data_IF_234421304039
#
_entry.id   IF_234421304039
#
_cell.length_a   1.000
_cell.length_b   1.000
_cell.length_c   1.000
_cell.angle_alpha   90.00
_cell.angle_beta   90.00
_cell.angle_gamma   90.00
#
_symmetry.space_group_name_H-M   'P 1'
#
loop_
_entity.id
_entity.type
_entity.pdbx_description
1 polymer ?
#
# COMPACT_ATOMS: atom_id res chain seq x y z
N UNK A 1 28.49 46.65 11.17
CA UNK A 1 27.45 45.91 11.78
C UNK A 1 26.46 45.24 10.86
N UNK A 2 25.76 46.10 9.89
CA UNK A 2 24.63 45.60 9.14
C UNK A 2 25.23 44.77 7.49
N UNK A 3 26.26 44.80 7.31
CA UNK A 3 27.14 43.72 6.64
C UNK A 3 27.33 42.70 7.58
N UNK A 4 27.91 42.22 8.69
CA UNK A 4 27.81 40.94 9.22
C UNK A 4 26.42 39.95 9.65
N UNK A 5 25.89 40.98 9.83
CA UNK A 5 24.02 40.33 9.93
C UNK A 5 23.45 39.51 8.62
N UNK A 6 24.04 40.19 7.21
CA UNK A 6 23.74 39.80 5.79
C UNK A 6 24.17 39.17 5.63
N UNK A 7 25.73 37.92 6.19
CA UNK A 7 26.07 37.54 5.79
C UNK A 7 25.49 36.22 6.69
N UNK A 8 25.97 36.08 8.16
CA UNK A 8 25.30 35.49 9.10
C UNK A 8 23.57 34.51 8.48
N UNK A 9 23.16 35.62 8.09
CA UNK A 9 21.33 35.40 7.71
C UNK A 9 21.68 34.49 5.88
N UNK A 10 22.58 34.33 5.36
CA UNK A 10 22.87 34.15 4.04
C UNK A 10 23.68 32.37 4.58
N UNK A 11 23.98 32.24 5.34
CA UNK A 11 24.63 31.15 6.13
C UNK A 11 24.00 29.90 6.90
N UNK A 12 22.55 30.66 7.20
CA UNK A 12 21.30 29.82 8.03
C UNK A 12 20.62 29.31 6.82
N UNK A 13 20.33 29.92 5.79
CA UNK A 13 19.56 29.42 4.54
C UNK A 13 19.92 28.36 3.46
N UNK A 14 21.61 27.95 3.61
CA UNK A 14 22.09 26.80 2.94
C UNK A 14 22.06 25.49 3.90
N UNK A 15 21.43 25.26 5.14
CA UNK A 15 21.31 23.70 5.55
C UNK A 15 19.85 23.53 6.24
N UNK A 16 18.82 24.10 5.28
CA UNK A 16 18.14 23.53 4.96
C UNK A 16 18.20 22.18 3.77
N UNK A 17 18.75 21.07 4.51
CA UNK A 17 19.02 20.10 4.28
C UNK A 17 17.75 19.59 3.41
N UNK A 18 17.98 18.66 1.98
CA UNK A 18 16.84 18.16 1.34
C UNK A 18 16.92 16.77 2.68
N UNK A 19 15.54 16.77 3.08
CA UNK A 19 14.87 15.80 3.25
C UNK A 19 14.44 14.94 2.20
N UNK A 20 15.34 14.03 2.59
CA UNK A 20 14.88 12.74 1.45
C UNK A 20 14.48 11.64 1.96
N UNK A 21 12.85 12.13 1.22
CA UNK A 21 11.80 10.82 1.40
C UNK A 21 12.40 9.53 1.24
N UNK A 22 13.16 9.32 2.39
CA UNK A 22 13.96 8.09 2.24
C UNK A 22 12.63 6.99 2.24
N UNK A 23 12.31 6.38 1.31
CA UNK A 23 11.23 5.57 1.46
C UNK A 23 10.77 4.87 -0.15
N UNK A 24 11.27 5.06 -1.22
CA UNK A 24 11.04 4.49 -2.23
C UNK A 24 11.66 3.61 -3.24
N UNK A 25 13.21 3.18 -2.45
CA UNK A 25 14.46 3.08 -3.24
C UNK A 25 15.09 1.49 -2.30
N UNK A 26 14.67 1.59 -1.59
CA UNK A 26 14.95 0.32 -0.62
C UNK A 26 14.99 -0.68 -0.46
N UNK A 27 13.77 -1.54 -1.58
CA UNK A 27 13.82 -2.33 -2.40
C UNK A 27 13.29 -2.58 -4.47
N UNK A 28 13.93 -3.60 -4.70
CA UNK A 28 13.23 -3.72 -6.23
C UNK A 28 11.75 -4.29 -6.20
N UNK A 29 11.13 -3.54 -7.16
CA UNK A 29 9.85 -3.92 -7.14
C UNK A 29 9.71 -5.82 -7.78
N UNK A 30 8.65 -5.98 -7.16
CA UNK A 30 8.43 -7.47 -7.87
C UNK A 30 7.34 -7.23 -8.71
N UNK A 31 7.58 -8.24 -10.06
CA UNK A 31 6.99 -7.64 -11.02
C UNK A 31 5.79 -8.69 -11.13
N UNK A 32 4.42 -7.96 -10.73
CA UNK A 32 2.65 -8.62 -10.92
C UNK A 32 2.71 -9.48 -12.15
N UNK A 33 2.09 -10.69 -11.37
CA UNK A 33 1.43 -11.60 -13.01
C UNK A 33 0.76 -11.12 -13.58
N UNK A 34 0.91 -10.86 -14.50
CA UNK A 34 0.08 -10.63 -15.83
C UNK A 34 -0.94 -11.86 -15.98
N UNK A 35 -2.37 -11.52 -15.42
CA UNK A 35 -3.36 -12.72 -15.00
C UNK A 35 -4.27 -11.79 -15.89
N UNK A 36 -4.66 -10.88 -16.87
CA UNK A 36 -5.35 -10.47 -17.47
C UNK A 36 -7.11 -11.21 -17.72
N UNK A 37 -6.12 -11.87 -18.31
CA UNK A 37 -7.72 -13.24 -18.96
C UNK A 37 -7.59 -14.39 -18.29
N UNK A 38 -7.22 -14.55 -16.94
CA UNK A 38 -7.37 -15.49 -16.15
C UNK A 38 -8.28 -15.49 -15.26
N UNK A 39 -9.92 -15.73 -15.97
CA UNK A 39 -11.03 -15.26 -14.94
C UNK A 39 -11.25 -15.62 -13.22
N UNK A 40 -10.73 -16.47 -13.53
CA UNK A 40 -10.83 -17.01 -11.64
C UNK A 40 -10.38 -16.37 -10.59
N UNK A 41 -8.46 -15.97 -10.74
CA UNK A 41 -7.73 -15.13 -10.38
C UNK A 41 -8.29 -13.64 -10.50
N UNK A 42 -8.93 -13.14 -11.33
CA UNK A 42 -9.70 -12.07 -10.96
C UNK A 42 -11.31 -11.76 -10.54
N UNK A 43 -11.64 -13.28 -10.38
CA UNK A 43 -12.80 -13.17 -9.42
C UNK A 43 -12.25 -13.31 -8.08
N UNK A 44 -11.18 -13.65 -7.88
CA UNK A 44 -10.72 -13.95 -6.50
C UNK A 44 -9.95 -12.62 -5.92
N UNK A 45 -9.91 -12.13 -6.97
CA UNK A 45 -9.05 -10.45 -6.56
C UNK A 45 -10.19 -10.07 -6.34
N UNK A 46 -11.39 -10.12 -6.91
CA UNK A 46 -12.64 -9.39 -6.69
C UNK A 46 -13.00 -9.71 -5.35
N UNK A 47 -13.24 -10.81 -4.94
CA UNK A 47 -13.65 -11.44 -3.63
C UNK A 47 -12.75 -11.12 -2.65
N UNK A 48 -11.33 -10.91 -2.76
CA UNK A 48 -10.28 -10.23 -1.65
C UNK A 48 -10.23 -8.69 -1.43
N UNK A 49 -10.67 -8.44 -2.60
CA UNK A 49 -11.21 -6.50 -3.00
C UNK A 49 -12.06 -6.52 -1.65
N UNK A 50 -13.31 -6.84 -2.20
CA UNK A 50 -14.37 -6.43 -1.45
C UNK A 50 -15.01 -6.48 -0.12
N UNK A 51 -13.99 -8.08 0.50
CA UNK A 51 -13.68 -8.56 1.75
C UNK A 51 -12.51 -7.52 2.64
N UNK A 52 -11.33 -7.07 2.16
CA UNK A 52 -10.55 -7.06 2.43
C UNK A 52 -10.15 -5.46 2.70
N UNK A 53 -10.34 -4.66 1.51
CA UNK A 53 -9.97 -3.63 1.44
C UNK A 53 -10.89 -2.46 1.10
N UNK A 54 -12.52 -3.10 0.84
CA UNK A 54 -13.50 -1.99 0.57
C UNK A 54 -14.41 -1.33 1.87
N UNK A 55 -13.73 -1.79 2.76
CA UNK A 55 -14.15 -1.79 4.47
C UNK A 55 -13.43 -0.16 4.48
N UNK A 56 -12.09 -0.05 4.22
CA UNK A 56 -11.78 1.67 4.66
C UNK A 56 -11.37 2.10 3.28
N UNK A 57 -11.16 1.07 1.65
CA UNK A 57 -10.61 2.16 1.20
C UNK A 57 -12.18 2.18 -0.20
N UNK A 58 -12.39 3.28 -0.86
CA UNK A 58 -13.79 3.26 -1.76
C UNK A 58 -12.83 2.95 -3.20
N UNK A 59 -13.18 2.46 -4.05
CA UNK A 59 -13.13 2.64 -5.70
C UNK A 59 -14.31 3.24 -6.14
N UNK A 60 -14.52 4.58 -6.02
CA UNK A 60 -15.53 5.22 -5.77
C UNK A 60 -16.18 5.95 -6.96
N UNK A 61 -15.10 5.32 -7.88
CA UNK A 61 -15.64 5.40 -9.76
C UNK A 61 -16.09 4.20 -10.37
N UNK A 62 -15.94 3.09 -9.79
CA UNK A 62 -16.46 1.45 -9.97
C UNK A 62 -17.70 1.32 -9.64
N UNK A 63 -18.25 0.97 -10.67
CA UNK A 63 -19.85 0.42 -10.23
C UNK A 63 -19.73 -1.09 -10.11
N UNK A 64 -20.42 -2.13 -8.73
CA UNK A 64 -20.39 -2.63 -8.50
C UNK A 64 -20.52 -3.99 -10.32
N UNK A 65 -21.52 -3.79 -10.74
CA UNK A 65 -22.28 -4.13 -11.96
C UNK A 65 -20.64 -4.29 -13.05
N UNK A 66 -20.00 -3.95 -13.15
CA UNK A 66 -18.69 -3.72 -13.85
C UNK A 66 -17.93 -5.07 -13.34
N UNK A 67 -18.13 -5.84 -12.34
CA UNK A 67 -17.65 -7.05 -11.81
C UNK A 67 -18.27 -8.53 -13.00
N UNK A 68 -19.34 -7.73 -13.95
CA UNK A 68 -19.58 -8.56 -15.05
C UNK A 68 -18.48 -8.70 -15.84
N UNK A 69 -17.53 -8.16 -16.66
CA UNK A 69 -16.55 -7.55 -17.25
C UNK A 69 -15.53 -8.85 -16.67
N UNK A 70 -15.38 -9.64 -15.68
CA UNK A 70 -14.99 -10.45 -15.07
C UNK A 70 -15.70 -12.00 -15.23
N UNK A 71 -16.92 -12.07 -16.21
CA UNK A 71 -17.39 -13.23 -15.71
C UNK A 71 -18.53 -13.42 -14.83
N UNK A 72 -18.68 -12.96 -13.82
CA UNK A 72 -19.72 -12.71 -13.29
C UNK A 72 -21.41 -12.43 -13.38
N UNK A 73 -22.08 -13.36 -13.02
CA UNK A 73 -23.58 -13.14 -13.02
C UNK A 73 -24.08 -11.73 -12.27
N UNK A 74 -24.93 -11.53 -12.40
CA UNK A 74 -25.65 -10.17 -11.66
C UNK A 74 -26.02 -10.58 -10.04
N UNK A 75 -26.34 -11.71 -10.31
CA UNK A 75 -26.83 -12.72 -8.93
C UNK A 75 -25.59 -12.89 -8.00
N UNK A 76 -24.73 -13.38 -8.93
CA UNK A 76 -23.54 -13.79 -8.45
C UNK A 76 -22.70 -12.57 -7.61
N UNK A 77 -22.93 -11.58 -8.27
CA UNK A 77 -22.40 -10.43 -7.52
C UNK A 77 -23.21 -9.92 -6.38
N UNK A 78 -24.57 -10.17 -6.34
CA UNK A 78 -25.58 -10.02 -5.45
C UNK A 78 -25.34 -10.72 -4.32
N UNK A 79 -25.11 -11.91 -4.67
CA UNK A 79 -25.17 -12.76 -3.11
C UNK A 79 -23.99 -12.83 -2.38
N UNK A 80 -22.53 -12.05 -3.21
CA UNK A 80 -21.43 -12.97 -2.76
C UNK A 80 -20.28 -11.05 -2.47
N UNK A 81 -20.65 -10.51 -3.11
CA UNK A 81 -19.82 -9.08 -3.43
C UNK A 81 -20.27 -7.77 -3.49
N UNK A 82 -21.61 -7.99 -2.65
CA UNK A 82 -22.80 -6.50 -2.74
C UNK A 82 -22.89 -6.30 -1.56
N UNK A 83 -21.69 -5.84 -0.62
CA UNK A 83 -22.23 -6.24 1.00
C UNK A 83 -22.16 -4.40 1.48
N UNK A 84 -21.85 -3.39 0.71
CA UNK A 84 -21.78 -1.69 0.78
C UNK A 84 -23.20 -0.86 0.80
N UNK A 85 -23.99 -1.87 -0.56
CA UNK A 85 -25.41 -1.51 -1.02
C UNK A 85 -26.31 -2.36 -1.20
N UNK A 86 -27.63 -2.19 -1.35
CA UNK A 86 -28.46 -3.13 -2.66
C UNK A 86 -28.91 -3.24 -4.23
N UNK A 87 -28.19 -2.47 -4.50
CA UNK A 87 -27.60 -1.96 -5.90
C UNK A 87 -26.73 -2.10 -6.92
N UNK A 88 -25.90 -3.28 -7.61
CA UNK A 88 -25.17 -3.19 -8.57
C UNK A 88 -25.00 -1.71 -9.51
N UNK A 89 -25.52 -1.24 -10.03
CA UNK A 89 -25.29 -0.09 -10.35
C UNK A 89 -24.29 1.06 -9.55
N UNK A 90 -24.74 0.93 -8.28
CA UNK A 90 -24.00 1.90 -7.11
C UNK A 90 -22.67 1.66 -7.35
N UNK A 91 -21.61 2.65 -6.98
CA UNK A 91 -20.23 2.35 -6.73
C UNK A 91 -20.04 2.28 -5.66
N UNK A 92 -18.67 1.61 -5.61
CA UNK A 92 -18.05 1.03 -4.13
C UNK A 92 -17.25 1.88 -3.47
N UNK A 93 -18.18 2.20 -2.72
CA UNK A 93 -17.69 2.91 -1.26
C UNK A 93 -17.81 2.32 0.08
N UNK A 94 -16.32 2.84 0.54
CA UNK A 94 -15.93 2.59 1.76
C UNK A 94 -17.25 2.35 2.85
N UNK A 95 -17.30 1.76 3.86
CA UNK A 95 -18.30 1.41 4.59
C UNK A 95 -17.29 2.48 6.43
N UNK A 96 -15.95 3.00 6.41
CA UNK A 96 -15.49 3.25 7.01
C UNK A 96 -16.36 5.16 6.95
N UNK A 97 -16.31 5.76 8.15
CA UNK A 97 -16.36 7.45 8.02
C UNK A 97 -15.10 8.22 8.24
N UNK A 98 -14.81 8.94 6.91
CA UNK A 98 -13.70 9.43 7.12
C UNK A 98 -13.10 10.24 8.06
N UNK A 99 -13.88 10.94 9.13
CA UNK A 99 -13.52 11.14 9.84
C UNK A 99 -12.49 10.19 11.55
N UNK A 100 -13.41 9.04 11.02
CA UNK A 100 -13.13 7.80 12.00
C UNK A 100 -11.85 7.25 11.39
N UNK A 101 -11.76 7.33 10.16
CA UNK A 101 -10.51 6.69 9.45
C UNK A 101 -9.18 7.79 9.61
N UNK A 102 -9.90 8.95 9.78
CA UNK A 102 -8.47 10.07 9.99
C UNK A 102 -7.85 10.23 11.42
N UNK A 103 -8.96 9.35 12.37
CA UNK A 103 -8.67 9.62 13.97
C UNK A 103 -7.57 8.27 14.08
N UNK A 104 -7.92 7.19 13.84
CA UNK A 104 -8.00 5.91 14.29
C UNK A 104 -6.28 5.43 13.29
N UNK A 105 -5.82 6.00 12.41
CA UNK A 105 -4.89 5.72 11.34
C UNK A 105 -3.84 6.92 10.73
N UNK A 106 -4.70 8.51 11.17
CA UNK A 106 -3.73 9.57 11.33
C UNK A 106 -4.04 10.36 9.81
N UNK A 107 -4.14 9.40 8.64
CA UNK A 107 -4.93 9.46 7.65
C UNK A 107 -6.15 9.08 7.05
N UNK A 108 -6.88 9.35 6.15
CA UNK A 108 -8.10 8.64 5.17
C UNK A 108 -7.04 7.73 4.50
N UNK A 109 -7.34 6.42 4.13
CA UNK A 109 -7.53 5.72 2.90
C UNK A 109 -7.87 6.09 1.84
N UNK A 110 -6.56 6.17 0.70
CA UNK A 110 -7.24 6.69 -0.51
C UNK A 110 -7.89 5.72 -1.52
N UNK A 111 -9.07 6.62 -2.46
CA UNK A 111 -9.48 5.94 -3.28
C UNK A 111 -8.95 4.73 -4.05
N UNK A 112 -8.79 4.06 -4.15
CA UNK A 112 -8.59 3.02 -5.32
C UNK A 112 -8.99 2.76 -6.83
N UNK A 113 -9.96 3.50 -7.01
CA UNK A 113 -10.20 3.64 -8.47
C UNK A 113 -9.07 3.61 -9.28
N UNK A 114 -7.81 4.43 -9.25
CA UNK A 114 -6.76 5.07 -10.26
C UNK A 114 -5.37 4.56 -10.03
N UNK A 115 -5.24 3.53 -8.44
CA UNK A 115 -4.27 3.44 -7.90
C UNK A 115 -2.94 2.57 -8.75
N UNK A 116 -3.66 1.96 -9.24
CA UNK A 116 -2.80 1.43 -10.14
C UNK A 116 -1.78 2.03 -11.60
N UNK A 117 -2.67 3.33 -11.82
CA UNK A 117 -2.21 4.31 -12.70
C UNK A 117 -1.11 5.32 -11.84
N UNK A 118 -1.39 5.63 -10.84
CA UNK A 118 -1.05 6.85 -10.06
C UNK A 118 0.56 6.11 -9.55
N UNK A 119 0.48 4.82 -8.87
CA UNK A 119 1.45 4.54 -8.77
C UNK A 119 2.37 4.01 -9.36
N UNK A 120 2.19 4.19 -10.48
CA UNK A 120 3.85 3.80 -11.68
C UNK A 120 4.74 4.86 -11.13
N UNK A 121 5.87 4.09 -11.22
CA UNK A 121 7.28 4.83 -11.37
C UNK A 121 8.36 4.35 -12.03
N UNK A 122 9.59 5.06 -11.11
CA UNK A 122 10.96 4.05 -11.87
C UNK A 122 10.73 2.90 -11.51
N UNK A 123 10.64 2.06 -10.65
CA UNK A 123 10.60 1.10 -10.08
C UNK A 123 9.50 0.14 -10.73
N UNK A 124 8.98 0.18 -12.10
CA UNK A 124 7.71 -0.55 -12.84
C UNK A 124 6.62 0.64 -12.84
N UNK A 125 5.53 -0.61 -13.36
CA UNK A 125 4.45 -0.33 -13.45
C UNK A 125 3.39 0.07 -11.91
N UNK A 126 2.37 0.42 -11.94
CA UNK A 126 1.62 0.76 -10.49
C UNK A 126 1.08 -0.85 -10.58
N UNK A 127 0.92 -1.77 -11.31
CA UNK A 127 0.68 -3.24 -10.72
C UNK A 127 1.88 -3.86 -9.67
N UNK A 128 2.94 -3.39 -10.47
CA UNK A 128 4.17 -3.83 -9.62
C UNK A 128 4.32 -3.58 -8.02
N UNK A 129 4.15 -1.94 -8.16
CA UNK A 129 4.16 -1.32 -6.90
C UNK A 129 2.95 -2.02 -5.70
N UNK A 130 2.11 -2.06 -6.20
CA UNK A 130 0.85 -2.82 -5.18
C UNK A 130 1.04 -3.94 -5.12
N UNK A 131 1.40 -4.71 -5.69
CA UNK A 131 1.72 -6.02 -5.78
C UNK A 131 3.11 -6.33 -4.77
N UNK A 132 4.09 -5.40 -5.36
CA UNK A 132 5.01 -5.25 -3.96
C UNK A 132 4.80 -4.68 -2.58
N UNK A 133 3.83 -3.93 -2.71
CA UNK A 133 3.55 -3.16 -1.48
C UNK A 133 2.61 -4.14 -0.73
N UNK A 134 2.01 -4.78 -1.62
CA UNK A 134 1.17 -6.31 -0.31
C UNK A 134 1.84 -7.02 0.04
N UNK A 135 2.76 -7.59 -0.62
CA UNK A 135 3.86 -8.69 -0.23
C UNK A 135 4.88 -8.34 0.73
N UNK A 136 4.89 -6.63 1.23
CA UNK A 136 6.29 -6.49 1.91
C UNK A 136 5.94 -5.65 3.68
N UNK A 137 4.81 -6.45 3.96
CA UNK A 137 4.52 -6.33 5.28
C UNK A 137 5.31 -7.15 5.85
N UNK A 138 5.21 -6.31 7.57
CA UNK A 138 6.04 -6.89 8.23
C UNK A 138 5.67 -6.97 9.99
N UNK A 139 5.98 -7.63 10.79
CA UNK A 139 5.51 -7.48 12.22
C UNK A 139 6.87 -6.42 12.72
N UNK A 140 6.17 -5.14 13.28
CA UNK A 140 6.91 -4.06 13.78
C UNK A 140 5.85 -3.19 14.80
N UNK A 141 6.70 -4.02 16.13
CA UNK A 141 6.07 -3.76 17.56
C UNK A 141 6.07 -2.37 17.68
N UNK A 142 6.68 -1.73 17.25
CA UNK A 142 7.08 -0.60 17.62
C UNK A 142 5.73 0.51 16.49
N UNK A 143 5.38 -0.40 15.47
CA UNK A 143 4.10 1.02 15.02
C UNK A 143 2.66 0.58 15.84
N UNK A 144 1.92 1.58 15.90
CA UNK A 144 0.58 1.59 16.12
C UNK A 144 -0.09 0.79 16.21
N UNK A 145 -0.19 0.34 14.57
CA UNK A 145 -1.02 -0.93 13.98
C UNK A 145 -0.07 -2.26 14.51
N UNK A 146 1.62 -2.19 14.90
CA UNK A 146 1.99 -3.67 14.68
C UNK A 146 2.88 -3.54 13.40
N UNK A 147 2.55 -3.24 12.40
CA UNK A 147 3.08 -3.52 11.26
C UNK A 147 3.55 -2.35 10.40
N UNK A 148 4.39 -2.85 9.67
CA UNK A 148 5.21 -1.77 8.85
C UNK A 148 5.60 -2.52 7.33
N UNK A 149 5.81 -1.63 6.75
CA UNK A 149 6.30 -2.25 4.90
C UNK A 149 7.66 -1.68 4.26
N UNK A 150 8.07 -2.14 3.76
CA UNK A 150 9.69 -2.41 3.00
C UNK A 150 9.37 -1.01 1.80
N UNK A 151 8.21 -1.53 0.49
CA UNK A 151 8.00 -0.32 0.38
C UNK A 151 7.34 0.90 0.24
N UNK A 152 7.02 0.70 1.71
CA UNK A 152 6.41 2.34 2.30
C UNK A 152 6.51 2.15 3.78
N UNK A 153 7.58 2.69 4.62
CA UNK A 153 8.20 2.64 5.49
C UNK A 153 7.28 3.32 6.19
N UNK A 154 6.72 3.27 7.68
CA UNK A 154 6.56 4.33 8.58
C UNK A 154 4.56 4.10 8.17
N UNK A 155 4.04 2.71 7.31
CA UNK A 155 2.69 3.08 6.82
C UNK A 155 2.08 3.26 7.70
N UNK A 156 0.41 4.03 7.61
CA UNK A 156 0.02 4.01 8.55
C UNK A 156 -1.43 2.46 8.69
N UNK A 157 -1.37 2.04 6.95
CA UNK A 157 -2.37 0.96 7.15
C UNK A 157 -1.67 -0.28 7.71
N UNK A 158 -2.90 -1.31 8.30
CA UNK A 158 -2.34 -2.31 8.85
C UNK A 158 -2.44 -3.36 7.94
N UNK A 159 -1.74 -4.57 8.09
CA UNK A 159 -1.74 -5.30 7.49
C UNK A 159 -2.76 -6.54 7.01
N UNK A 160 -3.72 -6.37 6.56
CA UNK A 160 -4.98 -6.88 6.31
C UNK A 160 -5.20 -8.22 6.12
N UNK A 161 -4.41 -8.37 4.72
CA UNK A 161 -3.73 -9.74 4.43
C UNK A 161 -2.62 -10.73 5.08
N UNK A 162 -2.71 -10.64 6.92
CA UNK A 162 -1.74 -11.04 7.30
C UNK A 162 -2.21 -12.74 7.56
N UNK A 163 -3.51 -12.95 7.79
CA UNK A 163 -3.54 -14.55 7.78
C UNK A 163 -3.11 -14.73 6.48
N UNK A 164 -3.68 -14.54 5.45
CA UNK A 164 -2.92 -15.33 4.13
C UNK A 164 -1.19 -15.61 3.85
N UNK A 165 -0.94 -14.02 4.54
CA UNK A 165 0.90 -14.31 4.19
C UNK A 165 1.52 -14.93 5.76
N UNK A 166 0.77 -15.05 6.78
CA UNK A 166 1.36 -15.13 7.79
C UNK A 166 2.33 -13.80 8.31
N UNK A 167 3.15 -13.54 9.57
CA UNK A 167 3.97 -12.57 9.99
C UNK A 167 5.55 -13.07 9.96
N UNK A 168 5.98 -12.48 9.93
CA UNK A 168 7.22 -12.07 9.15
C UNK A 168 7.89 -11.31 9.88
N UNK A 169 9.64 -11.11 9.62
CA UNK A 169 10.16 -10.35 10.09
C UNK A 169 11.08 -10.06 8.70
N UNK A 170 11.84 -8.91 8.25
CA UNK A 170 12.88 -8.77 7.18
C UNK A 170 14.16 -8.79 8.28
N UNK A 171 15.21 -9.91 7.15
CA UNK A 171 16.57 -9.67 7.44
C UNK A 171 17.21 -8.58 6.93
N UNK A 172 17.60 -8.15 7.18
CA UNK A 172 18.86 -7.10 6.49
C UNK A 172 20.60 -7.54 6.65
N UNK A 173 21.37 -7.09 5.90
CA UNK A 173 22.64 -7.39 5.90
C UNK A 173 23.29 -5.83 5.68
N UNK A 174 23.93 -5.76 6.93
CA UNK A 174 24.65 -4.43 6.87
C UNK A 174 26.22 -4.19 5.67
N UNK A 175 26.04 -3.28 4.82
CA UNK A 175 26.92 -3.17 3.82
C UNK A 175 27.90 -1.97 4.05
N UNK A 176 28.73 -1.63 4.35
CA UNK A 176 30.13 -0.91 4.18
C UNK A 176 30.94 0.09 3.69
N UNK A 177 30.12 0.95 2.64
CA UNK A 177 31.07 1.50 1.38
C UNK A 177 30.74 2.98 1.89
N UNK A 178 32.42 3.91 1.33
CA UNK A 178 32.74 4.61 1.36
C UNK A 178 33.06 5.60 2.81
N UNK A 179 32.44 4.50 4.07
CA UNK A 179 32.32 5.00 5.51
C UNK A 179 31.17 4.95 5.77
N UNK A 180 29.79 4.74 4.90
CA UNK A 180 29.09 5.06 5.27
C UNK A 180 28.07 3.49 4.90
N UNK A 181 27.21 3.09 6.87
CA UNK A 181 26.81 1.91 6.66
C UNK A 181 25.41 1.97 5.96
N UNK A 182 25.21 1.18 5.23
CA UNK A 182 23.71 0.79 4.50
C UNK A 182 23.10 -0.78 4.96
N UNK A 183 21.67 -0.70 5.20
CA UNK A 183 21.20 -1.83 5.58
C UNK A 183 20.32 -2.20 4.06
N UNK A 184 21.04 -4.14 3.24
CA UNK A 184 20.44 -4.28 2.40
C UNK A 184 19.43 -5.61 2.49
N UNK A 185 18.53 -5.45 2.21
CA UNK A 185 17.25 -6.64 2.56
C UNK A 185 18.24 -7.43 1.89
N UNK A 186 17.65 -8.71 2.49
CA UNK A 186 18.23 -10.19 2.47
C UNK A 186 17.10 -11.03 1.97
N UNK A 187 15.59 -11.11 2.89
CA UNK A 187 14.93 -11.67 2.27
C UNK A 187 13.91 -11.94 3.85
N UNK A 188 13.16 -12.74 4.10
CA UNK A 188 12.26 -12.88 5.27
C UNK A 188 12.28 -13.49 6.25
N UNK A 189 11.90 -13.51 7.33
CA UNK A 189 12.07 -14.86 8.74
C UNK A 189 10.61 -14.87 8.78
N UNK A 190 10.41 -15.97 8.83
CA UNK A 190 8.85 -16.24 8.90
C UNK A 190 8.41 -16.65 10.27
N UNK A 191 7.52 -15.82 10.92
CA UNK A 191 7.19 -16.24 12.46
C UNK A 191 5.87 -17.18 12.79
N UNK A 192 5.39 -16.89 11.77
CA UNK A 192 4.42 -17.59 11.47
C UNK A 192 3.57 -17.72 10.60
N UNK A 193 2.92 -18.80 10.36
CA UNK A 193 3.10 -19.55 8.14
C UNK A 193 1.31 -18.76 8.31
N UNK A 194 1.45 -18.59 6.96
CA UNK A 194 -0.14 -17.72 6.41
C UNK A 194 -0.60 -19.28 6.12
N UNK A 195 -2.12 -19.02 5.96
CA UNK A 195 -3.17 -20.46 5.37
C UNK A 195 -3.35 -19.91 3.82
#
# INVERSE_FOLDING_TARGET
MKKIILTLIAAVGLVAGAAHAAGADTIAWDKAPNKTNDLASLQNGAKIFVNYCLSCHSAAFMRFNRLRDIGLTEQQIKDNLLFTTDKVGETMKASIDPKQAKEWFGANPPDLTVIARSRAGHGGTGADYLYTFLRTFYRDDTKATGWNNLAFPSVGMPHVLWQMQGERRPVFEEHESHGHKTQVFKGWEQITPGT
#
